data_IF_487247172862
#
_entry.id   IF_487247172862
#
_cell.length_a   1.000
_cell.length_b   1.000
_cell.length_c   1.000
_cell.angle_alpha   90.00
_cell.angle_beta   90.00
_cell.angle_gamma   90.00
#
_symmetry.space_group_name_H-M   'P 1'
#
loop_
_entity.id
_entity.type
_entity.pdbx_description
1 polymer ?
#
# COMPACT_ATOMS: atom_id res chain seq x y z
N UNK A 1 24.44 2.64 14.37
CA UNK A 1 24.36 2.19 16.09
C UNK A 1 23.23 0.66 15.93
N UNK A 2 23.92 -0.58 16.89
CA UNK A 2 22.99 -1.14 17.01
C UNK A 2 21.68 -1.42 17.62
N UNK A 3 20.52 -1.72 17.57
CA UNK A 3 19.31 -1.49 18.03
C UNK A 3 19.23 -2.64 18.78
N UNK A 4 19.36 -2.40 20.07
CA UNK A 4 19.69 -3.55 20.87
C UNK A 4 18.44 -4.24 21.40
N UNK A 5 17.66 -5.60 21.44
CA UNK A 5 16.22 -5.92 22.08
C UNK A 5 16.43 -5.56 23.49
N UNK A 6 15.76 -4.03 23.34
CA UNK A 6 15.13 -3.52 25.00
C UNK A 6 13.77 -3.34 24.53
N UNK A 7 12.50 -3.02 25.48
CA UNK A 7 11.49 -3.03 25.15
C UNK A 7 11.13 -1.38 24.82
N UNK A 8 10.47 -1.78 23.53
CA UNK A 8 10.51 0.19 23.05
C UNK A 8 8.85 0.86 23.04
N UNK A 9 8.22 1.58 23.17
CA UNK A 9 7.15 2.35 23.40
C UNK A 9 6.63 2.24 22.21
N UNK A 10 7.45 2.39 20.52
CA UNK A 10 6.73 2.28 19.58
C UNK A 10 8.03 2.18 18.23
N UNK A 11 7.76 0.97 17.75
CA UNK A 11 8.16 1.04 17.06
C UNK A 11 7.95 1.11 15.39
N UNK A 12 8.56 2.13 14.22
CA UNK A 12 8.69 2.45 13.22
C UNK A 12 9.40 1.32 12.42
N UNK A 13 8.48 0.93 11.42
CA UNK A 13 9.00 -0.49 9.98
C UNK A 13 8.35 1.07 8.81
N UNK A 14 9.89 1.08 7.99
CA UNK A 14 9.93 2.31 7.15
C UNK A 14 11.23 1.83 6.07
N UNK A 15 11.44 0.78 5.56
CA UNK A 15 12.48 -0.03 5.31
C UNK A 15 11.43 -0.57 4.10
N UNK A 16 12.48 -1.54 3.17
CA UNK A 16 11.70 -1.88 1.72
C UNK A 16 10.49 -2.76 2.00
N UNK A 17 9.40 -2.73 1.22
CA UNK A 17 8.57 -3.43 1.45
C UNK A 17 8.72 -4.97 1.73
N UNK A 18 9.66 -5.74 1.07
CA UNK A 18 9.96 -6.75 0.82
C UNK A 18 10.27 -7.59 2.02
N UNK A 19 10.95 -6.46 3.03
CA UNK A 19 11.57 -6.91 4.21
C UNK A 19 10.35 -6.45 5.46
N UNK A 20 9.77 -6.19 5.30
CA UNK A 20 8.35 -5.75 6.14
C UNK A 20 8.06 -6.73 7.45
N UNK A 21 7.80 -8.00 6.54
CA UNK A 21 7.55 -9.27 7.47
C UNK A 21 8.46 -9.91 8.01
N UNK A 22 9.65 -9.80 8.10
CA UNK A 22 10.75 -10.27 8.72
C UNK A 22 11.15 -9.57 10.08
N UNK A 23 11.12 -7.94 9.38
CA UNK A 23 11.43 -6.64 10.02
C UNK A 23 10.12 -6.77 11.49
N UNK A 24 9.08 -7.05 10.78
CA UNK A 24 8.14 -7.14 12.31
C UNK A 24 7.78 -8.16 12.87
N UNK A 25 8.14 -9.74 12.62
CA UNK A 25 8.60 -10.89 12.71
C UNK A 25 9.82 -10.98 13.94
N UNK A 26 11.01 -10.00 13.68
CA UNK A 26 11.79 -9.81 14.63
C UNK A 26 11.58 -9.01 15.45
N UNK A 27 10.66 -8.03 15.40
CA UNK A 27 11.03 -6.51 16.25
C UNK A 27 9.73 -6.58 16.83
N UNK A 28 8.48 -7.02 16.55
CA UNK A 28 7.35 -6.94 17.90
C UNK A 28 7.01 -7.09 19.02
N UNK A 29 7.87 -8.69 19.06
CA UNK A 29 8.15 -8.73 20.67
C UNK A 29 8.26 -7.47 21.17
N UNK A 30 8.98 -7.09 21.21
CA UNK A 30 9.82 -5.80 21.64
C UNK A 30 9.06 -4.14 21.85
N UNK A 31 7.86 -4.43 20.78
CA UNK A 31 7.15 -2.99 20.82
C UNK A 31 5.75 -3.11 21.25
N UNK A 32 5.50 -1.81 21.77
CA UNK A 32 3.89 -2.37 22.30
C UNK A 32 3.24 -1.50 20.86
N UNK A 33 3.65 -0.29 20.67
CA UNK A 33 3.47 0.00 19.46
C UNK A 33 3.84 -0.27 17.97
N UNK A 34 3.21 -0.50 17.00
CA UNK A 34 4.06 -1.18 15.69
C UNK A 34 3.34 0.26 14.82
N UNK A 35 4.18 0.96 14.34
CA UNK A 35 4.06 2.11 13.14
C UNK A 35 4.54 1.58 11.48
N UNK A 36 3.82 0.98 10.57
CA UNK A 36 4.43 0.21 9.42
C UNK A 36 4.20 1.08 8.30
N UNK A 37 5.07 1.22 6.97
CA UNK A 37 4.88 2.03 5.83
C UNK A 37 3.64 0.98 5.11
N UNK A 38 3.21 1.45 4.25
CA UNK A 38 2.17 0.74 3.49
C UNK A 38 3.21 0.28 1.84
N UNK A 39 3.24 -0.72 0.99
CA UNK A 39 1.81 -1.52 1.81
C UNK A 39 2.46 -2.42 3.12
N UNK A 40 1.85 -3.06 3.97
CA UNK A 40 2.40 -4.05 5.21
C UNK A 40 3.00 -5.02 4.44
N UNK A 41 3.11 -6.19 3.36
CA UNK A 41 3.60 -6.61 2.89
C UNK A 41 3.74 -6.60 1.48
N UNK A 42 4.83 -7.98 0.81
CA UNK A 42 4.31 -7.48 -1.04
C UNK A 42 4.09 -8.69 -1.15
N UNK A 43 3.71 -9.78 -0.47
CA UNK A 43 3.49 -10.92 -0.74
C UNK A 43 2.28 -11.06 0.12
N UNK A 44 1.19 -11.21 -0.59
CA UNK A 44 -0.36 -11.57 -0.08
C UNK A 44 -0.87 -12.61 0.94
N UNK A 45 0.49 -13.61 0.82
CA UNK A 45 0.40 -15.00 0.68
C UNK A 45 1.06 -15.19 2.11
N UNK A 46 2.01 -14.65 2.99
CA UNK A 46 2.42 -14.09 3.98
C UNK A 46 1.79 -14.88 5.55
N UNK A 47 1.85 -15.39 5.82
CA UNK A 47 1.54 -16.56 7.17
C UNK A 47 1.31 -15.12 8.77
N UNK A 48 0.26 -14.42 8.38
CA UNK A 48 0.04 -13.70 9.84
C UNK A 48 -0.16 -14.58 10.76
N UNK A 49 -0.49 -15.55 11.36
CA UNK A 49 -0.47 -16.23 12.29
C UNK A 49 1.06 -16.38 13.19
N UNK A 50 1.86 -16.74 12.21
CA UNK A 50 3.07 -16.68 12.47
C UNK A 50 3.94 -15.48 13.09
N UNK A 51 3.28 -14.69 12.75
CA UNK A 51 3.49 -13.22 13.55
C UNK A 51 3.60 -12.84 15.40
N UNK A 52 4.85 -12.95 15.90
CA UNK A 52 5.03 -12.96 17.70
C UNK A 52 4.17 -11.33 17.77
N UNK A 53 2.56 -11.07 17.30
CA UNK A 53 2.27 -9.73 17.37
C UNK A 53 1.10 -9.96 19.05
N UNK A 54 1.94 -8.47 19.26
CA UNK A 54 0.97 -8.45 21.67
C UNK A 54 -0.33 -8.37 21.17
N UNK A 55 -1.12 -9.02 22.35
CA UNK A 55 -2.54 -9.05 22.13
C UNK A 55 -2.80 -7.82 22.68
N UNK A 56 -2.11 -6.77 23.62
CA UNK A 56 -2.40 -5.35 23.55
C UNK A 56 -1.52 -4.31 23.41
N UNK A 57 -1.09 -4.88 22.09
CA UNK A 57 -0.07 -3.85 21.20
C UNK A 57 -1.34 -3.17 19.89
N UNK A 58 -0.61 -1.94 19.63
CA UNK A 58 -1.50 -1.18 18.64
C UNK A 58 -0.36 -1.35 17.30
N UNK A 59 -0.85 -1.96 16.16
CA UNK A 59 -0.42 -2.15 14.89
C UNK A 59 -0.77 -1.04 14.20
N UNK A 60 -0.24 -0.11 13.16
CA UNK A 60 -0.47 0.78 12.74
C UNK A 60 -0.19 0.84 11.23
N UNK A 61 -1.21 0.95 10.00
CA UNK A 61 -0.52 0.80 8.85
C UNK A 61 -0.60 2.27 8.39
N UNK A 62 0.44 2.72 7.62
CA UNK A 62 0.56 3.90 7.34
C UNK A 62 -0.31 4.38 5.71
N UNK A 63 -1.69 4.86 6.29
CA UNK A 63 -2.66 5.38 5.54
C UNK A 63 -2.77 6.52 5.12
N UNK A 64 -1.63 7.83 4.42
CA UNK A 64 -1.60 9.29 4.89
C UNK A 64 -2.78 9.73 4.00
N UNK A 65 -3.34 9.30 3.24
CA UNK A 65 -4.32 9.83 2.57
C UNK A 65 -5.58 9.24 2.74
N UNK A 66 -5.82 8.84 3.65
CA UNK A 66 -6.98 9.07 4.74
C UNK A 66 -7.53 10.06 5.41
N UNK A 67 -6.03 11.06 5.76
CA UNK A 67 -5.93 12.35 6.42
C UNK A 67 -6.37 13.24 5.64
N UNK A 68 -6.04 13.28 4.10
CA UNK A 68 -6.57 14.03 3.06
C UNK A 68 -7.79 14.71 3.07
N UNK A 69 -7.68 16.11 3.35
CA UNK A 69 -9.16 16.82 3.54
C UNK A 69 -9.85 16.83 2.70
N UNK A 70 -9.82 16.91 1.45
CA UNK A 70 -10.62 16.18 0.11
C UNK A 70 -11.31 14.78 0.54
N UNK A 71 -10.28 14.06 1.11
CA UNK A 71 -10.74 12.36 1.23
C UNK A 71 -11.79 12.38 2.37
N UNK A 72 -11.61 13.32 3.35
CA UNK A 72 -11.91 13.94 5.04
C UNK A 72 -13.79 13.95 4.44
N UNK A 73 -13.65 15.11 3.74
CA UNK A 73 -14.66 15.75 3.65
C UNK A 73 -15.50 14.77 2.64
N UNK A 74 -15.31 14.14 1.72
CA UNK A 74 -15.98 12.76 0.88
C UNK A 74 -16.34 11.82 2.13
N UNK A 75 -15.58 11.42 2.93
CA UNK A 75 -16.43 10.36 3.35
C UNK A 75 -17.14 10.56 4.71
N UNK A 76 -17.14 12.14 5.13
CA UNK A 76 -18.23 12.99 5.79
C UNK A 76 -19.28 13.22 5.23
N UNK A 77 -19.44 13.72 3.84
CA UNK A 77 -20.71 14.66 3.29
C UNK A 77 -20.81 13.91 2.19
N UNK A 78 -20.38 13.17 1.58
CA UNK A 78 -20.95 12.32 0.82
C UNK A 78 -21.54 10.79 0.76
N UNK A 79 -23.36 10.93 0.97
CA UNK A 79 -23.62 9.70 1.18
C UNK A 79 -23.05 8.29 0.16
N UNK A 80 -22.15 7.88 0.49
CA UNK A 80 -21.67 7.08 -0.66
C UNK A 80 -22.82 5.50 -1.15
N UNK A 81 -23.61 5.66 -0.86
CA UNK A 81 -25.10 4.56 -0.73
C UNK A 81 -25.23 5.39 -2.39
N UNK A 82 -25.15 6.12 -2.78
CA UNK A 82 -25.55 7.22 -3.96
C UNK A 82 -24.65 7.54 -5.06
N UNK A 83 -23.62 6.79 -4.83
CA UNK A 83 -22.80 6.87 -6.11
C UNK A 83 -22.68 5.65 -6.76
N UNK A 84 -22.49 5.68 -7.53
CA UNK A 84 -23.04 4.62 -8.74
C UNK A 84 -21.87 4.01 -9.80
N UNK A 85 -20.59 4.96 -9.73
CA UNK A 85 -19.56 5.04 -10.37
C UNK A 85 -18.76 6.04 -9.63
N UNK A 86 -17.05 5.63 -9.46
CA UNK A 86 -16.05 5.94 -9.12
C UNK A 86 -14.81 5.67 -9.76
N UNK A 87 -14.23 6.80 -9.95
CA UNK A 87 -12.76 6.57 -10.79
C UNK A 87 -11.33 7.26 -9.99
N UNK A 88 -10.74 6.84 -10.13
CA UNK A 88 -9.31 7.18 -9.40
C UNK A 88 -8.01 7.06 -10.47
N UNK A 89 -7.44 7.72 -10.78
CA UNK A 89 -6.52 7.62 -11.95
C UNK A 89 -5.45 8.34 -10.72
N UNK A 90 -4.13 7.46 -11.15
CA UNK A 90 -2.88 7.99 -10.30
C UNK A 90 -1.80 7.80 -11.39
N UNK A 91 -1.07 7.96 -12.10
CA UNK A 91 -0.16 7.95 -13.10
C UNK A 91 1.34 9.25 -13.09
N UNK A 92 2.44 8.63 -13.37
CA UNK A 92 3.44 9.17 -13.22
C UNK A 92 4.73 8.87 -13.73
N UNK A 93 5.55 9.68 -14.19
CA UNK A 93 6.66 9.12 -14.85
C UNK A 93 7.57 8.68 -14.02
N UNK A 94 7.96 6.96 -14.24
CA UNK A 94 8.38 7.14 -13.52
C UNK A 94 10.29 7.77 -13.38
N UNK A 95 10.48 7.81 -14.51
CA UNK A 95 12.29 8.63 -14.70
C UNK A 95 12.23 10.34 -13.94
N UNK A 96 11.04 10.51 -13.66
CA UNK A 96 10.61 12.16 -13.37
C UNK A 96 10.17 12.12 -11.82
N UNK A 97 10.21 10.68 -11.26
CA UNK A 97 9.86 10.72 -9.84
C UNK A 97 10.43 11.34 -9.11
N UNK A 98 12.55 11.16 -8.63
CA UNK A 98 13.44 11.56 -8.80
C UNK A 98 14.06 12.36 -9.20
N UNK A 99 14.23 13.63 -9.65
CA UNK A 99 15.29 14.23 -10.05
C UNK A 99 16.69 13.95 -10.27
N UNK A 100 17.43 13.71 -10.63
CA UNK A 100 18.96 13.31 -10.30
C UNK A 100 19.34 11.88 -10.10
N UNK A 101 18.31 11.64 -10.41
CA UNK A 101 18.54 9.60 -9.98
C UNK A 101 18.04 9.12 -11.21
N UNK A 102 19.07 7.59 -11.49
CA UNK A 102 18.98 6.90 -12.27
C UNK A 102 17.70 6.03 -11.84
N UNK A 103 16.56 6.21 -12.36
CA UNK A 103 14.99 5.25 -12.05
C UNK A 103 15.46 3.70 -12.03
N UNK A 104 16.64 3.46 -12.84
CA UNK A 104 16.82 1.93 -12.98
C UNK A 104 17.56 1.47 -11.84
N UNK A 105 17.73 2.43 -10.89
CA UNK A 105 18.21 2.11 -9.23
C UNK A 105 17.21 2.36 -8.61
N UNK A 106 16.14 3.13 -8.64
CA UNK A 106 15.56 2.27 -7.39
C UNK A 106 14.31 1.26 -7.32
N UNK A 107 14.15 0.85 -5.84
CA UNK A 107 13.50 -0.37 -5.86
C UNK A 107 12.23 -0.47 -6.61
N UNK A 108 11.52 0.64 -6.94
CA UNK A 108 10.34 1.14 -7.70
C UNK A 108 10.47 0.34 -9.18
N UNK A 109 11.80 0.30 -9.60
CA UNK A 109 11.79 -0.71 -10.71
C UNK A 109 11.97 -1.98 -10.38
N UNK A 110 12.19 -2.41 -10.12
CA UNK A 110 13.07 -3.61 -9.30
C UNK A 110 11.14 -5.17 -8.53
N UNK A 111 11.26 -5.63 -9.19
CA UNK A 111 9.81 -6.99 -8.46
C UNK A 111 10.19 -7.55 -7.56
N UNK A 112 11.64 -7.71 -7.45
CA UNK A 112 12.26 -8.71 -6.30
C UNK A 112 12.36 -7.84 -5.17
N UNK A 113 12.38 -6.20 -5.20
CA UNK A 113 12.23 -5.69 -4.40
C UNK A 113 11.03 -4.87 -3.74
N UNK A 114 9.97 -5.08 -4.13
CA UNK A 114 8.45 -4.98 -3.47
C UNK A 114 8.01 -3.86 -4.71
N UNK A 115 8.72 -3.64 -5.88
CA UNK A 115 8.79 -2.39 -6.59
C UNK A 115 7.33 -2.63 -7.49
N UNK A 116 6.91 -1.71 -8.64
CA UNK A 116 5.60 -1.62 -9.56
C UNK A 116 4.74 -0.85 -8.96
N UNK A 117 4.12 -0.23 -9.78
CA UNK A 117 2.58 0.36 -9.92
C UNK A 117 1.92 0.05 -9.09
N UNK A 118 1.46 -1.33 -9.33
CA UNK A 118 0.37 -1.97 -8.35
C UNK A 118 0.38 -1.63 -6.93
N UNK A 119 1.41 -2.05 -6.17
CA UNK A 119 2.06 -1.67 -5.29
C UNK A 119 2.51 -0.29 -4.48
N UNK A 120 3.54 0.51 -5.26
CA UNK A 120 3.64 1.76 -5.11
C UNK A 120 1.89 2.72 -4.63
N UNK A 121 1.35 2.45 -5.89
CA UNK A 121 0.78 3.27 -5.57
C UNK A 121 -1.02 2.51 -5.33
N UNK A 122 -0.92 1.89 -4.59
CA UNK A 122 -1.31 0.84 -3.26
C UNK A 122 -2.75 2.04 -2.37
N UNK A 123 -2.25 3.02 -2.37
CA UNK A 123 -3.22 4.69 -2.00
C UNK A 123 -4.44 4.72 -2.47
N UNK A 124 -4.35 4.31 -4.00
CA UNK A 124 -5.91 4.91 -4.41
C UNK A 124 -6.75 3.61 -4.28
N UNK A 125 -6.34 2.42 -3.93
CA UNK A 125 -6.84 1.06 -3.62
C UNK A 125 -7.68 1.13 -1.96
N UNK A 126 -6.55 2.08 -1.10
CA UNK A 126 -6.72 1.84 0.14
C UNK A 126 -7.75 2.95 0.36
N UNK A 127 -8.05 4.73 0.04
CA UNK A 127 -9.29 5.08 -0.10
C UNK A 127 -10.26 5.07 -0.57
N UNK A 128 -9.89 3.67 -1.77
CA UNK A 128 -11.42 3.59 -2.34
C UNK A 128 -12.21 2.50 -1.36
N UNK A 129 -11.16 1.60 -0.99
CA UNK A 129 -12.44 0.90 -0.26
C UNK A 129 -12.44 1.59 1.44
N UNK A 130 -11.70 2.46 1.54
CA UNK A 130 -12.30 3.14 2.71
C UNK A 130 -12.89 4.11 2.64
N UNK A 131 -13.96 4.63 1.70
CA UNK A 131 -14.96 5.04 1.31
C UNK A 131 -16.30 4.25 1.33
N UNK A 132 -15.62 3.24 0.45
CA UNK A 132 -17.33 2.26 -0.59
C UNK A 132 -16.95 1.12 0.25
N UNK A 133 -15.88 0.68 1.15
CA UNK A 133 -15.84 -0.53 1.70
C UNK A 133 -15.08 -1.74 0.57
N UNK A 134 -14.92 -2.92 0.69
CA UNK A 134 -14.42 -3.81 -0.13
C UNK A 134 -15.82 -4.37 -1.26
N UNK A 135 -15.04 -4.45 -2.64
CA UNK A 135 -15.70 -5.11 -3.84
C UNK A 135 -16.05 -6.63 -3.68
N UNK A 136 -17.45 -7.05 -4.14
CA UNK A 136 -17.36 -8.91 -4.31
C UNK A 136 -17.07 -8.70 -5.61
N UNK A 137 -16.35 -8.52 -6.23
CA UNK A 137 -14.99 -9.18 -7.30
C UNK A 137 -14.73 -7.77 -7.69
N UNK A 138 -13.24 -8.43 -8.25
CA UNK A 138 -12.08 -7.58 -8.56
C UNK A 138 -12.07 -8.13 -9.71
N UNK A 139 -12.00 -7.33 -11.04
CA UNK A 139 -10.89 -7.66 -12.38
C UNK A 139 -9.40 -6.83 -12.63
N UNK A 140 -8.59 -7.49 -12.55
CA UNK A 140 -7.36 -6.78 -13.01
C UNK A 140 -6.38 -7.16 -14.65
N UNK A 141 -6.06 -5.79 -14.76
CA UNK A 141 -5.21 -6.18 -15.76
C UNK A 141 -4.00 -5.30 -15.71
N UNK A 142 -2.79 -5.64 -15.94
CA UNK A 142 -1.81 -4.83 -15.77
C UNK A 142 -0.50 -5.77 -16.15
N UNK A 143 0.88 -5.32 -16.03
CA UNK A 143 1.92 -5.74 -16.09
C UNK A 143 2.79 -4.70 -17.05
N UNK A 144 3.78 -5.25 -17.57
CA UNK A 144 4.99 -3.88 -18.08
C UNK A 144 4.89 -3.86 -19.24
N UNK A 145 4.36 -2.77 -19.62
CA UNK A 145 3.85 -2.31 -21.19
C UNK A 145 4.77 -1.20 -21.96
N UNK A 146 5.98 -0.22 -20.99
CA UNK A 146 6.57 0.74 -21.68
C UNK A 146 7.86 0.63 -22.31
N UNK A 147 8.70 1.07 -22.88
CA UNK A 147 10.01 0.43 -23.08
C UNK A 147 10.73 0.99 -21.96
N UNK A 148 10.42 1.19 -20.58
CA UNK A 148 11.44 1.36 -19.82
C UNK A 148 12.64 0.22 -19.32
N UNK A 149 13.56 0.23 -18.80
CA UNK A 149 14.10 -0.81 -18.61
C UNK A 149 14.01 -0.97 -16.53
N UNK A 150 13.02 -1.63 -16.94
CA UNK A 150 12.26 -2.43 -15.29
C UNK A 150 11.77 -3.68 -15.93
N UNK A 151 11.45 -4.36 -14.49
CA UNK A 151 10.99 -5.58 -14.39
C UNK A 151 9.86 -5.97 -13.73
N UNK A 152 9.57 -4.95 -12.63
CA UNK A 152 8.05 -4.23 -12.20
C UNK A 152 7.24 -3.84 -12.93
N UNK A 153 5.88 -4.31 -12.54
CA UNK A 153 4.64 -3.61 -13.30
C UNK A 153 4.87 -1.66 -13.38
N UNK A 154 4.56 -1.11 -14.99
CA UNK A 154 3.80 0.15 -14.98
C UNK A 154 2.82 0.02 -15.52
N UNK A 155 1.86 -0.58 -15.88
CA UNK A 155 0.69 -0.05 -15.68
C UNK A 155 -0.50 -1.19 -14.89
N UNK A 156 -1.11 -0.43 -13.78
CA UNK A 156 -2.19 -1.51 -13.44
C UNK A 156 -3.36 -0.81 -13.22
N UNK A 157 -4.67 -1.63 -13.80
CA UNK A 157 -6.01 -1.59 -14.18
C UNK A 157 -7.03 -2.15 -12.73
N UNK A 158 -7.69 -1.58 -12.27
CA UNK A 158 -8.56 -2.76 -11.25
C UNK A 158 -9.91 -2.04 -11.67
N UNK A 159 -10.98 -3.12 -11.90
CA UNK A 159 -12.18 -2.53 -11.39
C UNK A 159 -12.82 -3.37 -10.73
N UNK A 160 -13.72 -2.71 -10.05
CA UNK A 160 -14.17 -3.25 -8.57
C UNK A 160 -15.27 -3.23 -8.75
N UNK A 161 -16.49 -4.44 -8.93
CA UNK A 161 -17.66 -4.74 -9.36
C UNK A 161 -18.49 -4.92 -7.03
N UNK A 162 -19.44 -4.06 -7.25
CA UNK A 162 -20.50 -3.51 -5.93
C UNK A 162 -21.68 -4.47 -5.96
N UNK A 163 -22.34 -4.60 -5.17
CA UNK A 163 -24.11 -4.53 -5.75
C UNK A 163 -24.57 -3.38 -6.91
N UNK A 164 -24.18 -2.40 -6.36
CA UNK A 164 -24.40 -1.52 -6.85
C UNK A 164 -24.27 -0.09 -7.91
N UNK A 165 -22.78 -0.42 -7.77
CA UNK A 165 -21.97 -0.30 -8.15
C UNK A 165 -20.44 -0.11 -9.23
N UNK A 166 -20.10 0.47 -9.80
CA UNK A 166 -18.04 0.21 -10.48
C UNK A 166 -17.41 1.03 -9.93
N UNK A 167 -16.18 0.56 -9.31
CA UNK A 167 -15.21 1.64 -9.18
C UNK A 167 -14.08 1.21 -10.04
N UNK A 168 -13.56 1.72 -10.47
CA UNK A 168 -12.05 1.91 -11.63
C UNK A 168 -11.21 2.52 -10.83
N UNK A 169 -9.77 2.01 -10.77
CA UNK A 169 -8.53 2.69 -10.45
C UNK A 169 -7.68 2.13 -11.82
N UNK A 170 -7.25 3.22 -11.71
CA UNK A 170 -5.83 3.72 -13.02
C UNK A 170 -4.59 4.45 -12.83
#
# INVERSE_FOLDING_TARGET
>A
TEVGKQEYDILFITNPTSTHYETLRQWAPYARNVFIEKPVFDDPDQDLSALPLRPDGVYYVACPLRYNPVLQYAKTRIDMTNVFSARAICSSYLPDWRPGTDYRACYSAHKDMGGGVAIDLVHEWDYLTWLMGFPQEVRYFGGTYSPLEIDSDDLAVYMGRYSNRIVELH
#
